data_IF_617102179349
#
_entry.id   IF_617102179349
#
_cell.length_a   1.000
_cell.length_b   1.000
_cell.length_c   1.000
_cell.angle_alpha   90.00
_cell.angle_beta   90.00
_cell.angle_gamma   90.00
#
_symmetry.space_group_name_H-M   'P 1'
#
loop_
_entity.id
_entity.type
_entity.pdbx_description
1 polymer ?
#
# COMPACT_ATOMS: atom_id res chain seq x y z
N UNK A 1 1.76 -7.14 -38.42
CA UNK A 1 1.01 -5.64 -37.95
C UNK A 1 0.52 -5.67 -36.58
N UNK A 2 1.36 -5.02 -36.03
CA UNK A 2 0.20 -4.47 -34.80
C UNK A 2 0.92 -3.61 -34.06
N UNK A 3 0.88 -2.46 -35.20
CA UNK A 3 0.68 -0.83 -34.78
C UNK A 3 -0.14 -0.46 -33.83
N UNK A 4 0.49 0.39 -32.57
CA UNK A 4 0.15 1.17 -31.60
C UNK A 4 -0.13 0.39 -30.14
N UNK A 5 0.97 0.33 -29.40
CA UNK A 5 0.52 0.47 -28.30
C UNK A 5 1.58 2.24 -27.37
N UNK A 6 1.98 2.69 -28.28
CA UNK A 6 3.06 3.73 -27.91
C UNK A 6 1.88 4.77 -27.26
N UNK A 7 1.47 5.15 -26.36
CA UNK A 7 0.85 6.64 -25.92
C UNK A 7 1.66 7.51 -25.74
N UNK A 8 1.66 8.31 -26.66
CA UNK A 8 1.91 9.69 -26.83
C UNK A 8 1.72 10.74 -25.82
N UNK A 9 2.16 10.78 -24.80
CA UNK A 9 2.66 11.36 -23.73
C UNK A 9 2.55 13.13 -23.97
N UNK A 10 1.50 14.05 -24.18
CA UNK A 10 2.31 15.28 -24.11
C UNK A 10 2.99 16.18 -23.26
N UNK A 11 3.68 16.52 -23.03
CA UNK A 11 4.68 17.41 -21.69
C UNK A 11 3.72 18.37 -21.59
N UNK A 12 3.35 18.45 -20.21
CA UNK A 12 2.82 19.13 -19.23
C UNK A 12 3.21 20.14 -18.82
N UNK A 13 3.14 21.62 -20.10
CA UNK A 13 3.74 22.80 -19.42
C UNK A 13 2.43 24.09 -18.74
N UNK A 14 2.45 23.63 -17.05
CA UNK A 14 2.12 23.78 -16.28
C UNK A 14 2.38 24.03 -15.01
N UNK A 15 2.31 25.49 -14.55
CA UNK A 15 2.95 25.51 -13.31
C UNK A 15 2.50 24.90 -12.23
N UNK A 16 3.73 24.17 -11.42
CA UNK A 16 3.48 23.85 -10.23
C UNK A 16 2.27 23.94 -8.79
N UNK A 17 2.08 25.14 -9.23
CA UNK A 17 1.14 25.60 -8.15
C UNK A 17 -0.33 25.33 -8.50
N UNK A 18 -0.68 24.83 -9.45
CA UNK A 18 -1.87 24.26 -10.09
C UNK A 18 -2.32 23.11 -10.14
N UNK A 19 -1.05 22.04 -9.71
CA UNK A 19 -1.60 20.89 -9.20
C UNK A 19 -1.93 20.63 -7.46
N UNK A 20 -1.14 21.33 -6.88
CA UNK A 20 -1.37 21.33 -5.50
C UNK A 20 -3.18 21.77 -5.20
N UNK A 21 -3.54 22.89 -6.22
CA UNK A 21 -4.56 23.02 -5.87
C UNK A 21 -6.28 22.66 -6.91
N UNK A 22 -5.57 21.45 -7.61
CA UNK A 22 -6.30 20.28 -8.61
C UNK A 22 -6.27 19.27 -7.50
N UNK A 23 -5.60 19.16 -6.59
CA UNK A 23 -5.84 17.90 -5.85
C UNK A 23 -6.35 18.37 -4.44
N UNK A 24 -6.32 19.42 -3.90
CA UNK A 24 -7.38 19.89 -3.07
C UNK A 24 -8.85 20.38 -3.61
N UNK A 25 -8.87 20.41 -4.70
CA UNK A 25 -10.41 20.24 -4.82
C UNK A 25 -10.74 18.84 -4.99
N UNK A 26 -10.32 18.38 -5.27
CA UNK A 26 -10.31 16.60 -5.48
C UNK A 26 -11.14 16.10 -3.99
N UNK A 27 -10.46 16.73 -3.03
CA UNK A 27 -10.69 16.46 -1.65
C UNK A 27 -11.88 16.98 -1.37
N UNK A 28 -12.55 18.01 -1.72
CA UNK A 28 -13.75 18.41 -1.32
C UNK A 28 -15.36 17.43 -1.72
N UNK A 29 -14.98 17.39 -3.33
CA UNK A 29 -15.33 16.13 -3.96
C UNK A 29 -16.01 14.71 -3.25
N UNK A 30 -14.92 14.64 -2.50
CA UNK A 30 -14.99 13.23 -1.60
C UNK A 30 -15.61 13.08 -0.74
N UNK A 31 -16.30 14.14 0.37
CA UNK A 31 -17.17 14.71 1.07
C UNK A 31 -18.77 14.33 0.96
N UNK A 32 -19.26 13.13 1.08
CA UNK A 32 -20.74 13.54 0.64
C UNK A 32 -21.33 13.42 1.89
N UNK A 33 -20.88 14.45 2.61
CA UNK A 33 -21.60 14.69 3.77
C UNK A 33 -22.69 15.89 3.62
N UNK A 34 -24.10 15.58 3.96
CA UNK A 34 -25.25 16.53 3.29
C UNK A 34 -24.82 17.92 4.21
N UNK A 35 -25.52 18.77 3.69
CA UNK A 35 -25.31 20.27 4.09
C UNK A 35 -25.13 20.51 5.79
N UNK A 36 -26.54 19.48 5.48
CA UNK A 36 -26.82 19.36 7.60
C UNK A 36 -26.06 18.69 8.45
N UNK A 37 -25.48 17.81 7.97
CA UNK A 37 -23.99 17.07 8.64
C UNK A 37 -22.68 17.89 8.58
N UNK A 38 -22.61 18.88 7.78
CA UNK A 38 -21.49 20.09 7.77
C UNK A 38 -22.20 20.96 8.54
N UNK A 39 -23.41 21.41 9.19
CA UNK A 39 -23.13 22.44 10.14
C UNK A 39 -23.62 21.50 11.43
N UNK A 40 -24.09 20.37 11.61
CA UNK A 40 -23.94 19.81 12.92
C UNK A 40 -23.67 17.92 13.25
N UNK A 41 -21.97 18.19 12.76
CA UNK A 41 -21.48 17.05 12.95
C UNK A 41 -21.62 15.81 14.39
N UNK A 42 -22.51 15.04 13.92
CA UNK A 42 -22.67 13.81 14.95
C UNK A 42 -21.47 13.32 15.30
N UNK A 43 -20.97 12.76 16.40
CA UNK A 43 -19.83 12.00 16.94
C UNK A 43 -20.57 10.01 16.18
N UNK A 44 -19.42 9.79 15.51
CA UNK A 44 -19.46 8.60 15.30
C UNK A 44 -18.93 7.60 16.16
N UNK A 45 -18.68 8.02 17.00
CA UNK A 45 -18.48 6.62 18.21
C UNK A 45 -19.93 6.27 18.94
N UNK A 46 -19.78 5.12 18.96
CA UNK A 46 -21.24 4.14 19.83
C UNK A 46 -21.80 4.58 21.19
N UNK A 47 -20.53 4.84 22.23
CA UNK A 47 -21.16 4.93 23.39
C UNK A 47 -20.04 6.90 23.47
N UNK A 48 -20.55 7.30 22.77
CA UNK A 48 -20.52 9.33 23.23
C UNK A 48 -21.23 9.60 23.81
N UNK A 49 -20.88 9.66 25.11
CA UNK A 49 -21.74 10.49 26.37
C UNK A 49 -22.19 11.90 25.42
N UNK A 50 -21.06 12.88 24.87
CA UNK A 50 -21.62 13.59 24.33
C UNK A 50 -22.49 13.99 23.30
N UNK A 51 -22.71 12.95 22.97
CA UNK A 51 -23.97 12.50 21.21
C UNK A 51 -25.14 12.57 22.03
N UNK A 52 -25.52 12.70 23.11
CA UNK A 52 -27.03 12.44 24.00
C UNK A 52 -27.61 13.66 24.61
N UNK A 53 -26.40 14.62 24.71
CA UNK A 53 -26.69 16.27 25.22
C UNK A 53 -27.27 17.36 23.90
N UNK A 54 -28.10 17.75 24.18
CA UNK A 54 -28.52 18.54 22.97
C UNK A 54 -28.74 19.84 22.92
N UNK A 55 -26.62 20.25 23.30
CA UNK A 55 -26.07 21.55 23.20
C UNK A 55 -26.02 21.74 22.17
N UNK A 56 -25.82 23.50 21.66
CA UNK A 56 -25.19 24.17 20.75
C UNK A 56 -23.95 23.72 20.36
N UNK A 57 -23.98 23.45 19.37
CA UNK A 57 -22.76 22.47 18.83
C UNK A 57 -21.46 23.13 17.64
N UNK A 58 -21.54 24.97 17.51
CA UNK A 58 -20.85 25.53 17.08
C UNK A 58 -19.26 25.49 17.48
N UNK A 59 -19.50 25.39 18.96
CA UNK A 59 -18.23 25.36 19.78
C UNK A 59 -17.41 23.85 19.22
N UNK A 60 -18.43 22.94 19.15
CA UNK A 60 -18.41 21.73 18.77
C UNK A 60 -16.58 21.12 17.53
N UNK A 61 -17.11 21.79 16.57
CA UNK A 61 -16.30 22.28 15.46
C UNK A 61 -14.69 22.22 15.37
N UNK A 62 -14.14 23.00 16.76
CA UNK A 62 -12.70 23.14 16.72
C UNK A 62 -11.88 22.07 17.56
N UNK A 63 -12.41 20.97 18.24
CA UNK A 63 -12.04 20.21 18.65
C UNK A 63 -12.13 18.73 18.40
N UNK A 64 -13.08 18.59 17.35
CA UNK A 64 -13.30 17.00 16.54
C UNK A 64 -12.04 17.03 15.40
N UNK A 65 -12.38 15.65 15.41
CA UNK A 65 -11.15 14.95 14.04
C UNK A 65 -12.02 14.17 13.24
N UNK A 66 -12.11 14.05 12.05
CA UNK A 66 -12.15 13.27 10.61
C UNK A 66 -11.44 12.22 10.64
N UNK A 67 -11.74 11.21 10.80
CA UNK A 67 -10.87 9.67 10.99
C UNK A 67 -11.82 9.09 9.69
N UNK A 68 -10.65 8.39 8.82
CA UNK A 68 -11.19 8.13 7.57
C UNK A 68 -12.93 8.33 6.96
N UNK A 69 -13.18 10.13 6.89
CA UNK A 69 -14.24 10.09 6.53
C UNK A 69 -15.77 10.28 7.79
N UNK A 70 -15.27 9.87 8.91
CA UNK A 70 -16.00 10.04 9.85
C UNK A 70 -15.66 10.60 11.13
N UNK A 71 -16.67 11.38 11.74
CA UNK A 71 -16.00 12.77 12.44
C UNK A 71 -16.60 12.47 14.12
N UNK A 72 -15.57 12.60 14.84
CA UNK A 72 -15.51 12.34 16.35
C UNK A 72 -15.36 13.24 17.13
N UNK A 73 -15.83 13.82 18.01
CA UNK A 73 -16.21 15.16 18.94
C UNK A 73 -14.73 15.31 19.90
N UNK A 74 -13.89 14.31 19.86
CA UNK A 74 -12.73 14.36 20.46
C UNK A 74 -11.98 12.93 20.47
N UNK A 75 -10.35 13.22 21.26
CA UNK A 75 -9.74 12.51 20.98
C UNK A 75 -9.97 11.09 21.34
N UNK A 76 -10.61 10.81 22.77
CA UNK A 76 -11.37 9.59 23.68
C UNK A 76 -11.90 9.31 22.85
N UNK A 77 -12.95 9.65 21.57
CA UNK A 77 -14.09 9.22 21.18
C UNK A 77 -13.16 8.68 19.35
N UNK A 78 -12.18 9.26 19.49
CA UNK A 78 -11.18 8.40 18.05
C UNK A 78 -10.36 7.40 18.53
N UNK A 79 -9.55 7.71 19.73
CA UNK A 79 -8.82 6.61 20.27
C UNK A 79 -9.26 5.38 20.04
N UNK A 80 -10.33 4.90 20.27
CA UNK A 80 -10.95 3.20 20.57
C UNK A 80 -11.18 2.91 18.89
N UNK A 81 -11.36 3.54 18.00
CA UNK A 81 -11.83 3.23 16.66
C UNK A 81 -10.14 3.11 15.98
N UNK A 82 -9.34 4.33 16.44
CA UNK A 82 -7.96 4.20 16.13
C UNK A 82 -7.45 3.23 16.21
N UNK A 83 -7.78 2.48 17.31
CA UNK A 83 -6.62 1.36 17.93
C UNK A 83 -7.29 0.23 16.89
N UNK A 84 -8.47 -0.46 17.04
CA UNK A 84 -9.43 -1.13 15.67
C UNK A 84 -8.94 -1.03 14.45
N UNK A 85 -8.66 0.55 14.32
CA UNK A 85 -8.45 0.65 13.07
C UNK A 85 -7.12 0.07 12.53
N UNK A 86 -6.33 0.71 13.40
CA UNK A 86 -5.13 -0.08 13.16
C UNK A 86 -4.82 -1.57 13.87
N UNK A 87 -5.17 -1.94 14.41
CA UNK A 87 -5.31 -3.28 14.68
C UNK A 87 -5.81 -4.16 13.33
N UNK A 88 -6.63 -3.72 12.61
CA UNK A 88 -7.23 -4.38 11.37
C UNK A 88 -6.43 -4.20 10.39
N UNK A 89 -5.77 -3.20 10.19
CA UNK A 89 -4.54 -2.56 8.93
C UNK A 89 -3.28 -3.44 9.44
N UNK A 90 -3.12 -3.92 10.37
CA UNK A 90 -2.12 -4.79 10.98
C UNK A 90 -2.22 -6.21 10.44
N UNK A 91 -3.28 -6.71 11.26
CA UNK A 91 -3.55 -8.15 11.28
C UNK A 91 -4.58 -8.71 10.14
N UNK A 92 -5.47 -7.80 9.75
CA UNK A 92 -6.21 -8.24 8.33
C UNK A 92 -5.72 -8.01 7.14
N UNK A 93 -4.31 -7.82 6.92
CA UNK A 93 -3.74 -7.62 5.45
C UNK A 93 -3.81 -9.34 5.15
N UNK A 94 -4.57 -9.39 4.45
CA UNK A 94 -4.25 -10.88 3.15
C UNK A 94 -3.30 -10.45 1.71
N UNK A 95 -1.96 -10.35 1.85
CA UNK A 95 -1.17 -10.18 0.75
C UNK A 95 -2.07 -10.46 -0.65
N UNK A 96 -2.56 -8.91 -1.35
CA UNK A 96 -3.25 -9.78 -2.92
C UNK A 96 -2.49 -11.17 -3.39
N UNK A 97 -2.86 -12.10 -3.45
CA UNK A 97 -2.54 -13.21 -3.62
C UNK A 97 -2.10 -13.39 -5.45
N UNK A 98 -0.32 -13.25 -6.13
CA UNK A 98 -0.61 -13.48 -6.92
C UNK A 98 -1.92 -14.21 -8.10
N UNK A 99 -2.44 -13.83 -9.09
CA UNK A 99 -3.25 -14.32 -9.89
C UNK A 99 -2.35 -15.41 -10.57
N UNK A 100 -2.50 -16.48 -9.83
CA UNK A 100 -1.73 -17.97 -10.87
C UNK A 100 -1.84 -18.54 -12.22
N UNK A 101 -2.45 -17.24 -13.04
CA UNK A 101 -2.48 -17.98 -14.77
C UNK A 101 -1.94 -16.37 -15.39
N UNK A 102 -0.94 -16.02 -14.48
CA UNK A 102 0.38 -15.02 -15.78
C UNK A 102 1.27 -16.04 -16.34
N UNK A 103 1.21 -16.16 -17.54
CA UNK A 103 2.09 -16.64 -18.49
C UNK A 103 3.41 -16.40 -17.88
N UNK A 104 4.31 -17.28 -17.70
CA UNK A 104 5.80 -17.06 -16.99
C UNK A 104 6.74 -16.34 -18.35
N UNK A 105 7.62 -14.81 -17.65
CA UNK A 105 8.24 -14.10 -18.48
C UNK A 105 8.99 -14.94 -19.47
N UNK A 106 9.48 -16.01 -19.04
CA UNK A 106 10.47 -17.30 -19.86
C UNK A 106 10.03 -17.46 -21.25
N UNK A 107 8.59 -18.20 -21.33
CA UNK A 107 7.42 -18.69 -21.94
C UNK A 107 7.20 -17.77 -23.07
N UNK A 108 7.04 -16.33 -22.12
CA UNK A 108 6.60 -15.47 -23.07
C UNK A 108 7.50 -14.92 -24.16
N UNK A 109 9.24 -14.49 -23.40
CA UNK A 109 10.15 -14.24 -24.50
C UNK A 109 9.97 -15.48 -25.54
N UNK A 110 10.35 -16.89 -25.06
CA UNK A 110 9.95 -18.04 -26.24
C UNK A 110 9.54 -17.73 -27.46
N UNK A 111 8.14 -17.30 -26.87
CA UNK A 111 7.21 -17.16 -27.74
C UNK A 111 6.83 -16.24 -28.97
N UNK A 112 7.90 -15.11 -28.49
CA UNK A 112 8.09 -13.57 -29.41
C UNK A 112 9.36 -14.06 -29.91
N UNK A 113 10.08 -15.61 -29.96
CA UNK A 113 11.36 -15.39 -30.53
C UNK A 113 11.95 -14.68 -30.50
N UNK A 114 12.20 -14.25 -28.85
CA UNK A 114 13.59 -13.36 -28.80
C UNK A 114 14.60 -14.26 -27.66
N UNK A 115 13.98 -15.12 -27.12
CA UNK A 115 15.32 -16.36 -26.96
C UNK A 115 14.79 -17.42 -27.20
N UNK A 116 15.98 -18.48 -27.28
CA UNK A 116 15.42 -20.38 -27.97
C UNK A 116 15.11 -20.88 -26.58
N UNK A 117 14.20 -21.72 -26.78
CA UNK A 117 13.80 -22.74 -25.49
C UNK A 117 15.67 -23.53 -24.63
N UNK A 118 16.29 -23.57 -25.64
CA UNK A 118 17.64 -23.75 -25.55
C UNK A 118 18.38 -23.06 -24.34
N UNK A 119 18.84 -21.36 -24.63
CA UNK A 119 18.69 -20.77 -23.87
C UNK A 119 17.80 -20.41 -22.65
N UNK A 120 16.16 -20.53 -22.64
CA UNK A 120 15.53 -20.37 -21.49
C UNK A 120 16.13 -21.32 -20.54
N UNK A 121 16.17 -22.86 -21.31
CA UNK A 121 17.01 -24.27 -20.12
C UNK A 121 18.81 -23.92 -19.75
N UNK A 122 19.15 -23.20 -19.92
CA UNK A 122 20.46 -22.55 -19.63
C UNK A 122 20.09 -21.59 -18.68
N UNK A 123 19.20 -20.61 -18.51
CA UNK A 123 19.57 -19.72 -17.79
C UNK A 123 18.59 -20.59 -16.42
N UNK A 124 17.22 -21.38 -16.45
CA UNK A 124 17.31 -22.08 -15.70
C UNK A 124 17.87 -23.16 -14.66
N UNK A 125 18.37 -23.07 -15.43
CA UNK A 125 20.01 -24.22 -14.50
C UNK A 125 20.49 -23.37 -13.74
N UNK A 126 21.38 -22.32 -14.42
CA UNK A 126 21.78 -21.25 -13.63
C UNK A 126 21.34 -20.52 -12.10
N UNK A 127 19.72 -20.69 -12.65
CA UNK A 127 19.35 -19.47 -11.58
C UNK A 127 18.86 -21.09 -10.43
N UNK A 128 18.70 -22.07 -10.71
CA UNK A 128 18.34 -23.23 -9.95
C UNK A 128 19.64 -23.14 -8.85
N UNK A 129 21.30 -23.36 -9.98
CA UNK A 129 22.06 -23.63 -8.63
C UNK A 129 23.20 -22.63 -8.44
N UNK A 130 22.70 -21.31 -8.47
CA UNK A 130 23.00 -19.98 -7.55
C UNK A 130 22.10 -19.74 -6.37
N UNK A 131 20.62 -20.11 -6.68
CA UNK A 131 19.66 -19.85 -5.35
C UNK A 131 19.18 -18.75 -5.82
N UNK A 132 19.94 -17.80 -6.06
CA UNK A 132 20.06 -16.36 -6.27
C UNK A 132 19.13 -15.74 -7.31
N UNK A 133 18.38 -14.53 -7.35
CA UNK A 133 18.52 -14.14 -8.85
C UNK A 133 16.81 -14.08 -9.30
N UNK A 134 16.86 -13.20 -10.10
CA UNK A 134 15.49 -12.95 -11.10
C UNK A 134 15.93 -13.72 -12.21
N UNK A 135 15.01 -14.68 -12.88
CA UNK A 135 14.73 -14.84 -14.44
C UNK A 135 15.23 -13.95 -15.47
N UNK A 136 14.98 -12.83 -15.34
CA UNK A 136 15.11 -11.54 -15.89
C UNK A 136 16.52 -10.89 -15.66
N UNK A 137 17.10 -10.91 -14.90
CA UNK A 137 18.30 -10.14 -14.65
C UNK A 137 19.37 -11.30 -15.10
N UNK A 138 19.14 -12.53 -15.23
CA UNK A 138 20.09 -14.22 -15.31
C UNK A 138 20.25 -13.68 -16.99
N UNK A 139 18.67 -13.59 -17.75
CA UNK A 139 18.93 -13.33 -19.33
C UNK A 139 19.36 -11.85 -19.86
N UNK A 140 19.47 -10.73 -19.01
CA UNK A 140 20.29 -9.45 -19.10
C UNK A 140 21.65 -9.86 -18.96
N UNK A 141 22.08 -10.43 -17.80
CA UNK A 141 23.34 -10.42 -17.43
C UNK A 141 24.13 -11.31 -18.99
N UNK A 142 23.50 -12.55 -19.25
CA UNK A 142 23.75 -13.11 -20.44
C UNK A 142 23.36 -12.70 -21.78
N UNK A 143 23.16 -11.61 -21.76
CA UNK A 143 23.13 -10.68 -23.30
C UNK A 143 21.77 -11.00 -24.34
N UNK A 144 20.68 -12.54 -23.48
CA UNK A 144 19.96 -13.09 -24.65
C UNK A 144 18.95 -12.07 -24.82
N UNK A 145 18.71 -10.83 -23.74
CA UNK A 145 17.57 -9.88 -23.62
C UNK A 145 18.15 -8.66 -23.75
N UNK A 146 17.74 -7.45 -24.39
CA UNK A 146 17.82 -6.23 -24.10
C UNK A 146 16.92 -5.39 -22.78
N UNK A 147 17.26 -4.56 -22.14
CA UNK A 147 16.42 -3.95 -21.17
C UNK A 147 15.25 -3.97 -21.64
N UNK A 148 15.12 -3.20 -22.82
CA UNK A 148 13.35 -3.19 -23.72
C UNK A 148 12.72 -4.14 -23.68
N UNK A 149 13.19 -4.74 -24.44
CA UNK A 149 12.95 -6.53 -24.77
C UNK A 149 11.70 -6.95 -23.14
N UNK A 150 13.24 -6.91 -22.00
CA UNK A 150 12.51 -7.57 -20.82
C UNK A 150 11.41 -6.67 -20.62
N UNK A 151 11.47 -5.44 -20.25
CA UNK A 151 10.48 -4.60 -19.96
C UNK A 151 8.89 -4.77 -21.24
N UNK A 152 9.07 -4.89 -22.09
CA UNK A 152 8.17 -5.26 -23.41
C UNK A 152 7.44 -6.42 -22.56
N UNK A 153 8.24 -7.12 -22.38
CA UNK A 153 8.07 -8.34 -22.05
C UNK A 153 7.16 -8.11 -20.77
N UNK A 154 7.46 -7.90 -19.39
CA UNK A 154 6.92 -7.29 -18.61
C UNK A 154 5.72 -6.64 -18.75
N UNK A 155 5.48 -5.71 -19.05
CA UNK A 155 3.74 -5.04 -19.80
C UNK A 155 3.03 -6.15 -20.20
N UNK A 156 3.50 -6.52 -21.17
CA UNK A 156 2.57 -7.87 -21.59
C UNK A 156 2.16 -8.67 -20.56
N UNK A 157 3.36 -9.19 -19.58
CA UNK A 157 2.90 -9.70 -18.69
C UNK A 157 1.49 -9.81 -17.58
N UNK A 158 1.97 -8.03 -17.38
CA UNK A 158 1.18 -7.43 -16.03
C UNK A 158 0.08 -7.00 -17.37
N UNK A 159 -0.33 -6.80 -18.18
CA UNK A 159 -1.06 -5.88 -18.86
C UNK A 159 -1.32 -4.50 -18.78
N UNK A 160 0.03 -4.41 -18.82
CA UNK A 160 0.37 -2.73 -18.22
C UNK A 160 1.21 -1.95 -19.11
N UNK A 161 0.82 -0.71 -19.70
CA UNK A 161 1.81 0.09 -20.35
C UNK A 161 3.26 0.50 -20.20
N UNK A 162 4.08 -0.03 -20.79
CA UNK A 162 5.67 0.48 -21.09
C UNK A 162 6.26 1.97 -21.11
N UNK A 163 6.50 2.84 -20.02
CA UNK A 163 6.67 4.21 -19.70
C UNK A 163 8.36 3.92 -19.83
N UNK A 164 8.89 5.12 -20.96
CA UNK A 164 10.03 5.50 -21.58
C UNK A 164 10.32 6.91 -20.38
N UNK A 165 11.09 6.21 -19.50
CA UNK A 165 11.20 7.23 -18.21
C UNK A 165 12.48 7.61 -18.90
N UNK A 166 13.14 7.66 -19.81
CA UNK A 166 14.27 8.47 -20.16
C UNK A 166 14.23 9.97 -20.74
N UNK A 167 13.00 9.37 -21.77
CA UNK A 167 12.34 11.24 -22.68
C UNK A 167 11.78 12.31 -21.41
N UNK A 168 11.09 11.97 -20.74
CA UNK A 168 10.33 12.50 -20.07
C UNK A 168 11.02 13.06 -18.13
N UNK A 169 11.41 14.40 -18.19
CA UNK A 169 12.00 14.68 -16.53
C UNK A 169 10.77 14.36 -15.28
N UNK A 170 10.86 13.43 -14.51
CA UNK A 170 10.01 12.82 -13.25
C UNK A 170 9.27 14.80 -13.05
N UNK A 171 8.06 15.20 -12.83
CA UNK A 171 8.20 16.66 -12.25
C UNK A 171 8.73 16.39 -11.03
N UNK A 172 9.06 17.09 -10.57
CA UNK A 172 9.30 18.04 -9.00
C UNK A 172 8.25 18.16 -8.37
N UNK A 173 6.50 17.95 -8.45
CA UNK A 173 5.38 17.86 -7.47
C UNK A 173 5.03 16.93 -6.74
N UNK A 174 5.54 15.37 -8.04
CA UNK A 174 5.24 14.23 -7.79
C UNK A 174 5.80 13.37 -6.40
N UNK A 175 6.84 13.82 -5.94
CA UNK A 175 7.89 13.41 -4.99
C UNK A 175 6.74 14.11 -3.52
N UNK A 176 6.27 14.87 -4.13
CA UNK A 176 5.45 15.57 -2.32
C UNK A 176 4.33 15.09 -2.54
N UNK A 177 3.94 14.02 -2.99
CA UNK A 177 2.24 13.40 -2.92
C UNK A 177 1.88 12.25 -2.41
N UNK A 178 2.88 11.89 -1.68
CA UNK A 178 3.47 10.41 -1.14
C UNK A 178 4.84 10.21 -0.14
N UNK A 179 4.93 9.95 0.70
CA UNK A 179 6.19 9.75 1.33
C UNK A 179 7.18 8.98 0.06
N UNK A 180 8.45 9.20 0.27
CA UNK A 180 9.63 9.00 -0.20
C UNK A 180 9.80 7.61 -0.52
N UNK A 181 10.01 6.82 1.55
CA UNK A 181 10.69 5.60 1.72
C UNK A 181 9.49 4.64 1.09
N UNK A 182 8.03 4.78 0.72
CA UNK A 182 7.25 3.82 -0.03
C UNK A 182 7.40 3.61 -1.67
N UNK A 183 7.81 4.45 -1.61
CA UNK A 183 8.27 4.20 -3.61
C UNK A 183 9.52 3.73 -3.57
N UNK A 184 10.92 3.81 -2.35
CA UNK A 184 12.21 3.58 -2.63
C UNK A 184 11.54 1.99 -2.58
N UNK A 185 11.04 1.70 -1.35
CA UNK A 185 10.79 0.17 -1.10
C UNK A 185 9.92 -0.46 -2.24
N UNK A 186 8.87 -0.15 -2.81
CA UNK A 186 8.73 -0.20 -3.80
C UNK A 186 9.51 -0.55 -4.86
N UNK A 187 10.05 -0.46 -5.35
CA UNK A 187 11.39 0.56 -6.25
C UNK A 187 10.41 0.66 -7.53
N UNK A 188 9.58 2.26 -7.19
CA UNK A 188 8.59 2.37 -7.93
C UNK A 188 8.69 4.20 -8.18
N UNK A 189 8.18 4.96 -9.15
CA UNK A 189 7.99 6.16 -8.98
C UNK A 189 7.01 6.63 -9.49
N UNK A 190 6.17 7.98 -9.32
CA UNK A 190 5.49 8.44 -9.40
C UNK A 190 5.91 9.30 -11.08
N UNK A 191 5.25 9.48 -12.17
CA UNK A 191 5.38 9.48 -13.61
C UNK A 191 5.40 10.45 -14.46
N UNK A 192 3.47 10.44 -13.83
CA UNK A 192 2.85 11.27 -14.85
C UNK A 192 1.37 11.76 -14.39
N UNK A 193 0.74 12.90 -13.92
CA UNK A 193 -0.07 13.09 -13.81
C UNK A 193 -1.24 13.28 -15.11
N UNK A 194 -2.59 12.99 -15.14
CA UNK A 194 -3.17 12.74 -16.09
C UNK A 194 -4.05 14.53 -16.15
N UNK A 195 -3.89 15.03 -17.90
CA UNK A 195 -4.53 16.94 -17.64
C UNK A 195 -5.60 17.15 -16.81
N UNK A 196 -6.25 16.11 -16.79
CA UNK A 196 -7.62 16.19 -15.84
C UNK A 196 -7.40 15.74 -14.06
N UNK A 197 -6.50 16.13 -13.62
CA UNK A 197 -5.85 15.41 -12.71
C UNK A 197 -6.25 13.94 -11.23
N UNK A 198 -7.19 13.29 -12.90
CA UNK A 198 -8.10 11.78 -12.48
C UNK A 198 -7.11 10.70 -11.95
N UNK A 199 -6.15 10.75 -13.14
CA UNK A 199 -5.28 9.40 -13.17
C UNK A 199 -4.01 9.71 -12.58
N UNK A 200 -3.06 9.15 -11.80
CA UNK A 200 -1.78 9.28 -11.50
C UNK A 200 -0.88 7.76 -11.78
N UNK A 201 -0.05 8.14 -12.33
CA UNK A 201 0.68 7.20 -13.38
C UNK A 201 1.87 6.01 -12.48
N UNK A 202 1.94 5.18 -12.23
CA UNK A 202 3.04 4.94 -11.30
C UNK A 202 4.09 3.84 -12.16
N UNK A 203 5.40 4.33 -12.47
CA UNK A 203 6.54 3.09 -12.65
C UNK A 203 7.34 2.15 -12.03
N UNK A 204 6.94 0.90 -12.49
CA UNK A 204 7.67 -0.18 -11.53
C UNK A 204 8.55 -0.72 -12.55
N UNK A 205 9.78 -1.23 -12.09
CA UNK A 205 10.97 -1.79 -12.85
C UNK A 205 10.68 -3.20 -12.40
N UNK A 206 9.84 -3.89 -12.17
CA UNK A 206 9.96 -5.17 -11.48
C UNK A 206 8.47 -6.14 -11.37
N UNK A 207 7.70 -5.47 -10.40
CA UNK A 207 6.12 -6.15 -10.07
C UNK A 207 5.28 -4.58 -9.63
N UNK A 208 4.15 -4.74 -10.22
CA UNK A 208 3.36 -3.87 -9.57
C UNK A 208 2.45 -4.18 -8.70
N UNK A 209 3.31 -3.41 -7.22
CA UNK A 209 2.72 -3.40 -6.13
C UNK A 209 1.46 -2.72 -6.35
N UNK A 210 -0.07 -3.73 -6.47
CA UNK A 210 -1.46 -3.04 -6.10
C UNK A 210 -1.43 -2.35 -4.89
N UNK A 211 -0.98 -2.81 -3.46
CA UNK A 211 -1.08 -2.39 -2.33
C UNK A 211 -0.85 -0.89 -2.31
N UNK A 212 0.63 -0.77 -3.01
CA UNK A 212 0.77 1.23 -3.26
C UNK A 212 -0.12 1.61 -3.73
N UNK A 213 -0.32 0.81 -5.22
CA UNK A 213 -1.68 2.01 -5.99
C UNK A 213 -2.79 2.22 -5.52
N UNK A 214 -3.28 0.92 -4.74
CA UNK A 214 -4.35 1.10 -3.04
C UNK A 214 -3.51 2.16 -2.84
N UNK A 215 -3.05 2.52 -1.93
CA UNK A 215 -2.67 3.09 -0.64
C UNK A 215 -2.92 4.69 -1.33
N UNK A 216 -1.88 4.95 -2.64
CA UNK A 216 -2.36 6.27 -3.36
C UNK A 216 -3.45 6.71 -3.62
N UNK A 217 -4.27 5.61 -3.76
CA UNK A 217 -5.43 6.08 -4.50
C UNK A 217 -6.83 6.91 -2.99
N UNK A 218 -6.46 5.51 -1.80
CA UNK A 218 -7.49 6.26 -1.00
C UNK A 218 -6.81 7.53 -0.28
N UNK A 219 -5.42 8.13 0.12
CA UNK A 219 -4.56 8.91 0.19
C UNK A 219 -4.86 10.43 -0.68
N UNK A 220 -4.95 10.25 -1.75
CA UNK A 220 -4.59 11.29 -2.94
C UNK A 220 -5.82 11.35 -3.18
N UNK A 221 -6.97 10.37 -3.52
CA UNK A 221 -8.39 10.80 -4.09
C UNK A 221 -8.34 10.46 -5.47
N UNK A 222 -7.22 10.26 -6.00
CA UNK A 222 -7.04 9.81 -7.46
C UNK A 222 -6.97 8.14 -8.18
N UNK A 223 -7.30 8.21 -9.03
CA UNK A 223 -7.01 6.66 -9.88
C UNK A 223 -5.87 6.87 -9.84
N UNK A 224 -4.81 5.16 -9.78
CA UNK A 224 -3.35 5.13 -10.06
C UNK A 224 -3.68 3.96 -11.57
N UNK A 225 -2.47 4.16 -12.19
CA UNK A 225 -2.35 3.42 -13.10
C UNK A 225 -0.84 2.68 -12.98
N UNK A 226 -0.93 1.67 -12.94
CA UNK A 226 0.45 1.05 -12.73
C UNK A 226 1.01 0.66 -14.22
N UNK A 227 2.35 1.15 -14.46
CA UNK A 227 3.27 1.15 -16.07
C UNK A 227 4.55 0.36 -15.22
N UNK A 228 5.33 -0.14 -16.27
CA UNK A 228 6.47 -0.95 -16.42
C UNK A 228 7.59 0.21 -16.95
N UNK A 229 8.90 0.35 -16.63
CA UNK A 229 9.49 0.84 -16.94
C UNK A 229 11.22 0.11 -16.58
N UNK A 230 12.52 0.68 -17.05
CA UNK A 230 13.52 -0.36 -17.09
C UNK A 230 14.38 -0.17 -15.49
N UNK A 231 15.11 -0.78 -15.26
CA UNK A 231 15.52 -0.98 -13.51
C UNK A 231 16.51 0.00 -13.33
N UNK A 232 17.23 0.62 -14.67
CA UNK A 232 18.46 1.45 -14.49
C UNK A 232 17.25 3.12 -14.45
N UNK A 233 16.25 2.93 -15.30
CA UNK A 233 15.73 4.70 -15.51
C UNK A 233 15.06 4.55 -14.30
N UNK A 234 13.99 3.66 -14.06
CA UNK A 234 13.73 3.66 -12.15
C UNK A 234 14.60 4.17 -11.38
N UNK A 235 15.91 3.40 -11.08
CA UNK A 235 16.46 3.49 -10.16
C UNK A 235 17.10 4.89 -9.89
N UNK A 236 17.65 5.66 -10.78
CA UNK A 236 17.80 7.03 -11.81
C UNK A 236 17.00 7.97 -11.24
N UNK A 237 15.75 7.79 -11.72
CA UNK A 237 14.72 8.94 -11.12
C UNK A 237 14.42 8.85 -9.88
N UNK A 238 14.65 7.77 -8.97
CA UNK A 238 14.19 7.63 -7.50
C UNK A 238 15.41 8.48 -6.58
N UNK A 239 17.41 8.62 -7.76
CA UNK A 239 18.09 9.19 -6.88
C UNK A 239 17.96 10.37 -7.30
N UNK A 240 17.31 11.39 -8.32
CA UNK A 240 17.32 12.14 -8.71
C UNK A 240 15.72 13.24 -7.97
N UNK A 241 14.77 12.09 -7.02
CA UNK A 241 13.87 12.51 -6.55
C UNK A 241 14.10 12.42 -5.00
N UNK A 242 15.05 11.53 -4.88
CA UNK A 242 15.91 11.65 -2.87
C UNK A 242 16.03 12.85 -2.63
N UNK A 243 16.36 14.11 -3.16
CA UNK A 243 16.81 14.87 -2.69
C UNK A 243 15.99 16.31 -2.78
N UNK A 244 14.93 15.87 -3.38
CA UNK A 244 13.49 16.97 -3.50
C UNK A 244 12.45 16.38 -2.44
N UNK A 245 12.69 14.92 -1.80
CA UNK A 245 11.58 14.39 -0.66
C UNK A 245 11.26 15.21 0.64
N UNK A 246 9.90 15.37 1.01
CA UNK A 246 9.89 16.22 2.13
C UNK A 246 10.49 15.84 3.02
N UNK A 247 11.26 16.82 4.01
CA UNK A 247 11.96 16.63 4.92
C UNK A 247 10.51 16.15 6.48
N UNK A 248 9.78 16.52 6.14
CA UNK A 248 8.45 16.26 7.24
C UNK A 248 8.41 14.43 7.75
N UNK A 249 8.27 14.03 6.53
CA UNK A 249 8.45 12.30 6.73
C UNK A 249 8.93 11.82 7.98
N UNK A 250 8.18 11.04 8.70
CA UNK A 250 9.03 10.61 9.76
C UNK A 250 8.23 8.89 9.36
N UNK A 251 9.40 8.29 10.09
CA UNK A 251 9.18 6.46 9.85
C UNK A 251 9.87 6.05 10.74
N UNK A 252 9.29 5.14 11.58
CA UNK A 252 9.14 4.02 12.91
C UNK A 252 9.46 2.97 12.01
N UNK A 253 10.41 2.42 12.71
CA UNK A 253 11.02 1.19 12.05
C UNK A 253 10.89 -0.15 13.26
N UNK A 254 10.60 0.46 14.57
CA UNK A 254 10.77 -0.18 15.66
C UNK A 254 9.65 -0.50 16.49
N UNK A 255 8.38 0.52 16.17
CA UNK A 255 7.66 0.66 16.81
C UNK A 255 6.28 -1.15 16.02
N UNK A 256 6.03 -1.85 17.24
CA UNK A 256 5.29 -2.95 16.54
C UNK A 256 4.00 -3.44 17.24
N UNK A 257 4.40 -3.30 18.50
CA UNK A 257 2.98 -3.14 19.33
C UNK A 257 1.68 -2.19 18.26
N UNK A 258 0.45 -2.28 18.13
CA UNK A 258 -0.42 -1.99 17.38
C UNK A 258 -0.78 -0.49 18.85
N UNK A 259 -0.88 -1.01 19.63
CA UNK A 259 -1.10 0.01 20.99
C UNK A 259 -0.33 1.38 20.79
N UNK A 260 1.40 0.97 21.09
CA UNK A 260 2.45 1.85 20.60
C UNK A 260 1.89 2.91 19.65
N UNK A 261 1.77 1.95 18.51
CA UNK A 261 1.03 2.43 16.59
C UNK A 261 0.27 3.60 17.39
N UNK A 262 -0.73 3.31 18.18
CA UNK A 262 -2.06 4.20 18.17
C UNK A 262 -1.73 5.45 18.70
N UNK A 263 -1.04 4.90 20.16
CA UNK A 263 -0.72 6.14 21.25
C UNK A 263 0.18 7.23 20.41
N UNK A 264 0.92 6.70 19.88
CA UNK A 264 2.18 7.53 18.69
C UNK A 264 1.06 8.10 17.94
N UNK A 265 0.33 8.05 16.79
CA UNK A 265 -0.36 8.42 16.03
C UNK A 265 -1.40 9.81 16.89
N UNK A 266 -2.13 9.20 18.09
CA UNK A 266 -2.65 9.81 19.01
C UNK A 266 -2.21 11.22 19.56
N UNK A 267 -0.85 10.86 19.73
CA UNK A 267 0.31 11.84 20.25
C UNK A 267 -0.13 13.19 19.21
N UNK A 268 0.47 12.89 17.88
CA UNK A 268 0.85 13.58 16.72
C UNK A 268 -0.85 14.10 16.26
N UNK A 269 -1.65 13.40 16.78
CA UNK A 269 -2.52 14.31 16.07
C UNK A 269 -2.94 15.58 17.24
N UNK A 270 -2.97 15.17 18.53
CA UNK A 270 -2.91 16.10 19.31
C UNK A 270 -1.62 17.41 19.22
N UNK A 271 -0.71 17.01 19.00
CA UNK A 271 0.30 18.27 18.49
C UNK A 271 0.37 18.98 17.23
N UNK A 272 -0.19 18.24 16.15
CA UNK A 272 -0.73 18.94 15.23
C UNK A 272 -1.73 19.58 14.92
N UNK A 273 -2.74 19.59 15.99
CA UNK A 273 -4.35 20.13 15.95
C UNK A 273 -4.50 19.41 14.85
N UNK A 274 -4.51 18.26 14.22
CA UNK A 274 -4.98 17.53 12.92
C UNK A 274 -6.68 17.47 13.03
N UNK A 275 -7.37 17.96 12.55
CA UNK A 275 -8.72 17.93 12.10
C UNK A 275 -9.23 17.04 11.33
N UNK A 276 -8.39 16.41 10.05
CA UNK A 276 -8.40 15.24 9.62
C UNK A 276 -7.31 14.17 9.18
N UNK A 277 -7.65 12.73 9.87
CA UNK A 277 -6.26 11.73 9.99
C UNK A 277 -6.76 10.64 9.09
N UNK A 278 -5.94 10.41 7.73
CA UNK A 278 -6.50 8.82 6.79
C UNK A 278 -5.24 8.04 7.30
N UNK A 279 -5.52 6.63 7.31
CA UNK A 279 -4.91 5.78 7.14
C UNK A 279 -4.97 4.76 6.81
N UNK A 280 -3.94 4.03 5.94
CA UNK A 280 -3.63 3.55 4.78
C UNK A 280 -2.50 2.02 5.27
N UNK A 281 -2.99 0.76 4.87
CA UNK A 281 -1.59 -0.01 4.56
C UNK A 281 -1.02 0.06 2.97
N UNK A 282 0.40 0.43 3.10
CA UNK A 282 0.97 0.33 1.99
C UNK A 282 2.10 -0.76 2.11
N UNK A 283 2.14 -1.84 0.95
CA UNK A 283 3.06 -2.98 1.50
C UNK A 283 3.11 -3.46 3.04
N UNK A 284 4.41 -3.36 3.19
CA UNK A 284 5.44 -3.16 4.57
C UNK A 284 4.92 -2.17 5.17
N UNK A 285 4.12 -1.09 4.80
CA UNK A 285 3.70 -0.27 5.59
C UNK A 285 2.54 0.02 6.27
N UNK A 286 2.28 0.79 7.40
CA UNK A 286 1.26 1.22 8.00
C UNK A 286 1.56 3.01 7.39
N UNK A 287 0.57 3.62 6.40
CA UNK A 287 0.71 5.29 6.34
C UNK A 287 -0.19 5.42 6.96
N UNK A 288 -0.13 6.54 7.81
CA UNK A 288 -1.06 7.74 8.69
C UNK A 288 -0.55 9.32 7.96
N UNK A 289 -1.68 9.97 7.36
CA UNK A 289 -1.65 11.28 7.02
C UNK A 289 -2.75 12.32 7.70
N UNK A 290 -1.77 13.41 8.39
CA UNK A 290 -2.07 14.05 8.80
C UNK A 290 -2.38 15.83 8.39
N UNK A 291 -3.73 16.01 8.68
CA UNK A 291 -4.17 16.86 7.65
C UNK A 291 -3.96 18.24 9.38
N UNK A 292 -3.60 19.04 9.28
CA UNK A 292 -3.74 20.40 10.06
C UNK A 292 -4.35 21.85 8.89
N UNK A 293 -4.67 22.88 9.52
CA UNK A 293 -4.81 23.57 8.83
C UNK A 293 -4.46 24.33 8.27
N UNK A 294 -3.24 24.24 8.30
CA UNK A 294 -2.09 24.95 6.90
C UNK A 294 -0.65 24.23 6.93
N UNK A 295 -0.96 22.96 7.25
CA UNK A 295 0.45 21.62 6.78
C UNK A 295 -0.54 20.11 6.56
N UNK A 296 0.31 19.09 5.78
CA UNK A 296 0.10 18.01 6.07
C UNK A 296 1.10 17.49 6.46
N UNK A 297 1.24 16.00 7.61
CA UNK A 297 2.25 15.48 7.64
C UNK A 297 2.15 14.11 7.93
N UNK A 298 3.01 13.52 7.15
CA UNK A 298 3.15 11.92 7.10
C UNK A 298 3.99 11.23 8.40
N UNK A 299 3.08 10.15 8.89
CA UNK A 299 3.85 8.85 9.81
C UNK A 299 3.93 7.76 8.94
N UNK A 300 5.06 6.56 8.72
CA UNK A 300 5.28 5.44 7.98
C UNK A 300 5.69 4.71 9.48
N UNK A 301 4.87 3.73 9.57
CA UNK A 301 5.12 2.39 10.67
C UNK A 301 5.35 1.41 9.94
N UNK A 302 6.66 1.08 10.09
CA UNK A 302 6.91 -0.27 9.21
C UNK A 302 6.75 -1.70 9.84
N UNK A 303 5.73 -2.58 9.26
CA UNK A 303 5.38 -3.61 9.54
C UNK A 303 5.70 -5.01 9.37
N UNK A 304 6.73 -5.63 9.42
CA UNK A 304 7.30 -6.67 9.49
C UNK A 304 6.16 -7.91 9.14
N UNK A 305 6.26 -8.99 7.97
CA UNK A 305 5.74 -9.74 8.09
C UNK A 305 6.10 -11.12 9.49
N UNK A 306 4.67 -11.35 9.83
CA UNK A 306 5.47 -12.73 10.84
C UNK A 306 5.32 -11.99 12.87
N UNK A 307 5.22 -10.49 12.75
CA UNK A 307 5.44 -10.16 14.20
C UNK A 307 4.08 -10.23 15.02
N UNK A 308 2.88 -10.70 14.57
CA UNK A 308 1.64 -10.33 15.11
C UNK A 308 1.08 -11.92 15.65
N UNK A 309 1.45 -12.98 14.91
CA UNK A 309 0.85 -14.75 15.14
C UNK A 309 0.96 -14.88 16.48
N UNK A 310 1.35 -14.28 17.52
CA UNK A 310 1.39 -14.92 19.36
C UNK A 310 0.54 -13.96 20.03
N UNK A 311 -0.27 -13.05 19.28
CA UNK A 311 -1.36 -12.30 20.43
C UNK A 311 -2.62 -12.87 20.73
N UNK A 312 -2.95 -14.33 20.68
CA UNK A 312 -4.15 -14.97 21.05
C UNK A 312 -3.95 -16.10 22.10
N UNK A 313 -2.86 -16.25 22.48
CA UNK A 313 -2.46 -16.97 23.20
C UNK A 313 -2.41 -15.92 24.84
N UNK A 314 -3.84 -15.66 25.36
CA UNK A 314 -4.14 -15.11 26.69
C UNK A 314 -4.08 -16.57 27.63
N UNK A 315 -3.24 -16.45 28.85
CA UNK A 315 -3.75 -17.73 29.90
C UNK A 315 -4.70 -17.30 30.50
N UNK A 316 -5.95 -17.96 30.55
CA UNK A 316 -6.99 -17.47 31.41
C UNK A 316 -8.04 -18.26 30.85
N UNK A 317 -8.23 -20.01 30.81
CA UNK A 317 -9.52 -20.77 30.66
C UNK A 317 -9.44 -21.90 32.23
N UNK A 318 -9.91 -22.01 33.29
CA UNK A 318 -9.95 -23.04 34.31
C UNK A 318 -9.57 -24.19 33.52
N UNK A 319 -9.27 -24.93 33.86
CA UNK A 319 -9.96 -26.49 33.94
C UNK A 319 -10.44 -26.92 34.75
N UNK A 320 -12.34 -27.23 33.80
CA UNK A 320 -13.32 -27.81 34.12
C UNK A 320 -12.39 -29.56 34.28
N UNK A 321 -12.13 -29.87 35.48
CA UNK A 321 -12.09 -31.77 35.73
C UNK A 321 -13.13 -32.27 35.78
N UNK A 322 -13.70 -33.10 34.58
CA UNK A 322 -14.17 -34.00 34.58
C UNK A 322 -14.06 -34.89 35.22
N UNK A 323 -14.72 -35.20 36.28
CA UNK A 323 -14.69 -36.92 36.81
C UNK A 323 -15.20 -38.49 35.90
N UNK A 324 -14.18 -38.99 35.77
CA UNK A 324 -14.24 -40.38 35.51
C UNK A 324 -15.03 -40.85 36.00
N UNK A 325 -16.22 -41.52 34.81
CA UNK A 325 -17.26 -42.60 35.94
C UNK A 325 -16.74 -44.17 35.13
N UNK A 326 -16.29 -44.62 35.47
CA UNK A 326 -15.41 -46.10 35.45
C UNK A 326 -16.98 -47.14 34.90
N UNK A 327 -17.01 -48.11 34.50
CA UNK A 327 -17.66 -49.20 33.90
C UNK A 327 -16.38 -50.02 32.81
N UNK A 328 -16.51 -51.22 33.76
CA UNK A 328 -15.81 -52.54 32.81
C UNK A 328 -16.56 -52.95 31.90
N UNK A 329 -15.99 -53.91 31.04
CA UNK A 329 -16.18 -55.39 30.60
C UNK A 329 -15.71 -55.83 29.81
N UNK A 330 -14.65 -56.36 29.83
CA UNK A 330 -14.57 -57.88 29.58
C UNK A 330 -14.18 -58.35 28.20
N UNK A 331 -12.97 -58.83 27.37
CA UNK A 331 -12.95 -59.93 27.01
C UNK A 331 -13.01 -60.17 25.33
N UNK A 332 -12.38 -60.34 24.52
CA UNK A 332 -12.46 -61.80 23.93
C UNK A 332 -10.85 -61.84 22.74
N UNK A 333 -10.36 -62.87 22.98
CA UNK A 333 -9.28 -63.30 21.86
C UNK A 333 -8.70 -64.14 20.82
N UNK A 334 -8.03 -63.68 20.03
CA UNK A 334 -7.63 -64.29 19.01
C UNK A 334 -7.08 -63.81 17.33
N UNK A 335 -6.10 -63.39 17.62
CA UNK A 335 -5.29 -64.28 16.20
C UNK A 335 -5.68 -64.79 14.95
N UNK A 336 -3.93 -64.48 14.31
CA UNK A 336 -3.67 -64.79 13.32
C UNK A 336 -4.34 -64.05 12.06
N UNK A 337 -3.33 -63.85 11.14
CA UNK A 337 -2.71 -64.54 10.03
C UNK A 337 -2.41 -63.24 8.71
N UNK A 338 -1.02 -63.36 8.54
CA UNK A 338 -0.87 -64.12 6.94
C UNK A 338 -1.34 -63.74 6.00
N UNK A 339 -0.75 -62.48 5.30
CA UNK A 339 -0.32 -62.57 3.40
C UNK A 339 0.29 -61.14 3.29
#
# INVERSE_FOLDING_TARGET
>A
MNRKMFLAFSPLDQPPGSLRKEFAQTEEMQNPLSWRERLVPRCSATDCMRSRKLFPSWRRRSSGVLLDGRWYCGSSCASGVLSFRVQNLISGFVPPQPRTHRLPIGLLLVNRGIISHAQLQEVLRLQRESRCGRLGNWLLQLGYVSDIQLVAALGQQWGCPVFPLTSQPVSSVLPSLAPFALFENARAVPVHVSADGRFLHVAFCERIDHTLLYALEQMLGVRTVGCVATEASVLSALEALSPLAPREEVSFDTLRDPREITSTISSYAAELRAHKLILVRAASFLWTRFFSPFSSRDLLFRILPGCFSNLEQSPGSPNVTSLSADSRNDGFSAASGVV
#
